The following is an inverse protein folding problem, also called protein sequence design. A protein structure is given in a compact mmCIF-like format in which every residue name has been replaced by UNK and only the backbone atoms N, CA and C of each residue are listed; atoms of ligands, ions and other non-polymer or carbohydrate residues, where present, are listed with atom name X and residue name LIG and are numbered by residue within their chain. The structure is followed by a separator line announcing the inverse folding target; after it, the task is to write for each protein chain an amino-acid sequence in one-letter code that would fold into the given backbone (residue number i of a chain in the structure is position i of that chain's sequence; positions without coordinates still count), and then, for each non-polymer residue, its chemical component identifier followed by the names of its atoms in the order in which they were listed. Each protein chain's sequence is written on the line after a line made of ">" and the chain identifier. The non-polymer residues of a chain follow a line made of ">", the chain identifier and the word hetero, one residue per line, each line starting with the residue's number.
data_IF_631387661172
#
_entry.id   IF_631387661172
#
_cell.length_a   1.000
_cell.length_b   1.000
_cell.length_c   1.000
_cell.angle_alpha   90.00
_cell.angle_beta   90.00
_cell.angle_gamma   90.00
#
_symmetry.space_group_name_H-M   'P 1'
#
loop_
_entity.id
_entity.type
_entity.pdbx_description
1 polymer ?
#
# COMPACT_ATOMS: atom_id res chain seq x y z
N UNK A 1 2.47 -31.63 3.90
CA UNK A 1 3.74 -30.88 4.10
C UNK A 1 3.71 -29.97 2.71
N UNK A 2 3.62 -28.80 2.42
CA UNK A 2 2.93 -27.97 1.28
C UNK A 2 4.41 -27.19 1.55
N UNK A 3 5.14 -26.96 0.96
CA UNK A 3 6.22 -25.94 0.90
C UNK A 3 5.29 -24.64 0.29
N UNK A 4 5.62 -23.63 1.36
CA UNK A 4 4.83 -22.40 1.35
C UNK A 4 5.78 -22.51 -0.08
N UNK A 5 5.37 -21.10 -1.31
CA UNK A 5 6.37 -20.86 -2.30
C UNK A 5 6.97 -19.20 -1.65
N UNK A 6 8.39 -20.21 -1.72
CA UNK A 6 9.37 -19.21 -1.65
C UNK A 6 9.45 -18.53 -3.26
N UNK A 7 8.51 -17.72 -2.98
CA UNK A 7 9.11 -16.37 -4.47
C UNK A 7 10.12 -15.31 -3.87
N UNK A 8 11.12 -16.06 -4.58
CA UNK A 8 12.33 -14.90 -4.25
C UNK A 8 12.00 -13.46 -4.90
N UNK A 9 10.74 -12.97 -5.18
CA UNK A 9 10.11 -12.14 -5.67
C UNK A 9 8.44 -11.25 -5.51
N UNK A 10 9.13 -10.75 -5.03
CA UNK A 10 7.84 -9.30 -4.41
C UNK A 10 6.54 -10.00 -5.42
N UNK A 11 5.39 -9.65 -4.71
CA UNK A 11 4.32 -9.75 -5.76
C UNK A 11 3.03 -8.52 -4.71
N UNK A 12 3.05 -8.12 -5.65
CA UNK A 12 1.13 -7.28 -4.83
C UNK A 12 0.15 -7.60 -5.81
N UNK A 13 -1.09 -7.93 -4.95
CA UNK A 13 -2.56 -8.02 -5.78
C UNK A 13 -3.12 -6.56 -5.90
N UNK A 14 -2.75 -5.88 -5.74
CA UNK A 14 -3.31 -4.69 -5.73
C UNK A 14 -3.43 -4.14 -7.35
N UNK A 15 -4.51 -4.06 -8.50
CA UNK A 15 -4.87 -4.06 -9.37
C UNK A 15 -5.93 -2.99 -9.14
N UNK A 16 -5.79 -1.30 -10.28
CA UNK A 16 -6.73 -0.78 -9.89
C UNK A 16 -7.71 -0.87 -11.29
N UNK A 17 -8.71 -0.33 -10.73
CA UNK A 17 -9.92 -0.64 -11.63
C UNK A 17 -9.93 0.40 -12.83
N UNK A 18 -10.88 -0.16 -13.83
CA UNK A 18 -10.73 0.79 -14.79
C UNK A 18 -11.46 2.61 -14.58
N UNK A 19 -12.52 2.41 -13.64
CA UNK A 19 -12.72 3.91 -12.88
C UNK A 19 -11.86 4.37 -12.12
N UNK A 20 -10.86 3.55 -11.55
CA UNK A 20 -9.80 4.23 -10.42
C UNK A 20 -8.74 4.71 -11.73
N UNK A 21 -8.61 4.10 -12.42
CA UNK A 21 -7.40 4.89 -13.79
C UNK A 21 -7.96 5.92 -14.43
N UNK A 22 -9.10 5.87 -14.65
CA UNK A 22 -9.98 7.55 -15.14
C UNK A 22 -9.92 8.24 -13.99
N UNK A 23 -9.63 7.72 -12.52
CA UNK A 23 -10.20 9.00 -11.78
C UNK A 23 -8.86 9.43 -11.08
N UNK A 24 -7.34 8.53 -11.22
CA UNK A 24 -5.98 8.94 -11.75
C UNK A 24 -5.76 9.95 -12.51
N UNK A 25 -6.05 9.67 -13.62
CA UNK A 25 -5.52 10.60 -15.36
C UNK A 25 -6.49 11.95 -14.71
N UNK A 26 -7.77 12.10 -14.28
CA UNK A 26 -8.31 13.48 -13.66
C UNK A 26 -7.87 14.34 -12.67
N UNK A 27 -7.40 13.46 -11.58
CA UNK A 27 -6.21 13.89 -10.59
C UNK A 27 -4.83 14.29 -11.56
N UNK A 28 -4.51 13.64 -12.29
CA UNK A 28 -3.17 14.02 -13.09
C UNK A 28 -3.16 15.47 -13.19
N UNK A 29 -4.20 15.66 -13.95
CA UNK A 29 -4.72 16.65 -14.86
C UNK A 29 -4.53 18.05 -13.91
N UNK A 30 -5.17 17.98 -12.85
CA UNK A 30 -5.46 18.71 -11.56
C UNK A 30 -4.48 19.24 -10.88
N UNK A 31 -3.19 18.71 -10.67
CA UNK A 31 -2.27 18.12 -9.97
C UNK A 31 -1.12 19.16 -11.13
N UNK A 32 -1.07 18.47 -12.47
CA UNK A 32 -0.16 19.78 -13.38
C UNK A 32 -0.37 20.91 -13.54
N UNK A 33 -1.80 21.45 -12.74
CA UNK A 33 -2.10 23.03 -13.28
C UNK A 33 -1.65 23.32 -11.98
N UNK A 34 -2.13 22.46 -10.57
CA UNK A 34 -1.27 23.43 -8.98
C UNK A 34 0.20 23.18 -9.81
N UNK A 35 0.95 22.25 -9.56
CA UNK A 35 2.64 22.58 -9.87
C UNK A 35 3.32 23.55 -11.02
N UNK A 36 2.39 23.63 -11.57
CA UNK A 36 2.65 25.10 -12.70
C UNK A 36 2.10 26.28 -12.24
N UNK A 37 1.22 26.78 -11.08
CA UNK A 37 1.05 27.91 -10.31
C UNK A 37 1.65 27.73 -8.84
N UNK A 38 2.67 26.73 -8.75
CA UNK A 38 3.68 26.28 -7.57
C UNK A 38 3.05 26.19 -6.44
N UNK A 39 1.73 25.66 -6.06
CA UNK A 39 0.60 25.20 -5.23
C UNK A 39 1.24 23.54 -4.98
N UNK A 40 1.69 23.65 -3.98
CA UNK A 40 1.64 22.40 -3.12
C UNK A 40 0.79 22.17 -2.05
N UNK A 41 0.58 21.02 -1.61
CA UNK A 41 -0.50 21.00 -0.41
C UNK A 41 0.39 20.31 0.72
N UNK A 42 0.72 21.81 2.00
CA UNK A 42 1.10 21.68 2.92
C UNK A 42 0.07 21.17 4.28
N UNK A 43 -0.78 20.09 3.65
CA UNK A 43 -1.83 19.50 4.52
C UNK A 43 -1.06 18.48 5.37
N UNK A 44 -0.68 18.53 6.91
CA UNK A 44 -0.50 17.37 7.73
C UNK A 44 -1.67 16.29 7.70
N UNK A 45 -1.22 15.31 7.33
CA UNK A 45 -2.47 13.91 7.73
C UNK A 45 -2.46 13.17 8.73
N UNK A 46 -3.18 12.78 9.88
CA UNK A 46 -2.95 12.49 10.95
C UNK A 46 -4.32 10.85 10.58
N UNK A 47 -3.72 9.98 10.15
CA UNK A 47 -4.44 8.38 9.73
C UNK A 47 -5.07 7.63 11.18
N UNK A 48 -6.08 7.29 11.79
CA UNK A 48 -6.16 6.70 12.71
C UNK A 48 -6.41 4.99 11.60
N UNK A 49 -5.68 4.15 13.03
CA UNK A 49 -5.38 2.74 11.98
C UNK A 49 -6.12 2.12 13.18
N UNK A 50 -6.94 0.74 12.66
CA UNK A 50 -7.33 -0.19 13.28
C UNK A 50 -6.00 -1.17 12.67
N UNK A 51 -5.86 -2.09 13.47
CA UNK A 51 -5.11 -3.47 13.25
C UNK A 51 -5.65 -4.80 13.82
N UNK A 52 -5.96 -5.73 13.11
CA UNK A 52 -6.43 -6.83 13.17
C UNK A 52 -5.40 -7.77 12.93
N UNK A 53 -5.15 -8.35 14.23
CA UNK A 53 -4.09 -10.09 13.74
C UNK A 53 -5.12 -11.21 13.53
N UNK A 54 -5.22 -11.89 12.21
CA UNK A 54 -5.50 -13.48 12.03
C UNK A 54 -4.81 -13.96 12.26
N UNK A 55 -4.67 -15.18 13.06
CA UNK A 55 -3.82 -16.51 13.27
C UNK A 55 -4.49 -17.58 13.69
N UNK A 56 -3.85 -18.86 13.47
CA UNK A 56 -4.22 -19.83 13.36
C UNK A 56 -4.22 -20.42 15.01
N UNK A 57 -3.43 -19.84 15.82
CA UNK A 57 -3.45 -20.08 17.11
C UNK A 57 -2.59 -18.76 18.06
N UNK A 58 -2.57 -18.91 19.26
CA UNK A 58 -1.35 -18.01 20.03
C UNK A 58 0.12 -18.07 19.89
N UNK A 59 0.33 -18.53 18.72
CA UNK A 59 1.80 -18.51 18.46
C UNK A 59 2.15 -17.23 17.35
N UNK A 60 3.48 -17.05 17.44
CA UNK A 60 3.97 -15.81 16.92
C UNK A 60 4.00 -16.48 15.15
N UNK A 61 4.36 -17.86 15.52
CA UNK A 61 4.92 -18.05 13.87
C UNK A 61 3.31 -18.92 13.47
N UNK A 62 2.25 -19.19 13.53
CA UNK A 62 1.11 -18.66 13.36
C UNK A 62 0.50 -17.86 13.13
N UNK A 63 1.17 -16.83 13.05
CA UNK A 63 0.33 -15.11 12.43
C UNK A 63 0.29 -14.45 13.71
N UNK A 64 0.79 -14.78 15.24
CA UNK A 64 -0.31 -13.95 16.37
C UNK A 64 0.95 -13.35 16.57
N UNK A 65 1.01 -12.10 15.83
CA UNK A 65 1.96 -11.10 16.19
C UNK A 65 1.97 -10.11 17.64
N UNK A 66 2.85 -9.73 18.08
CA UNK A 66 2.95 -9.10 19.51
C UNK A 66 2.66 -7.83 19.56
N UNK A 67 2.69 -7.20 20.64
CA UNK A 67 2.20 -5.49 20.22
C UNK A 67 3.52 -4.72 19.94
N UNK A 68 4.59 -5.44 20.31
CA UNK A 68 5.96 -4.87 20.16
C UNK A 68 6.34 -4.94 18.63
N UNK A 69 6.38 -6.11 17.61
CA UNK A 69 6.44 -6.39 16.59
C UNK A 69 5.62 -5.05 15.75
N UNK A 70 3.95 -5.51 16.40
CA UNK A 70 2.87 -4.79 15.59
C UNK A 70 3.52 -3.34 15.25
N UNK A 71 3.84 -2.42 16.88
CA UNK A 71 4.78 -0.89 17.41
C UNK A 71 5.78 -1.13 16.41
N UNK A 72 7.00 -2.04 16.15
CA UNK A 72 8.11 -1.62 15.15
C UNK A 72 7.28 -1.46 13.70
N UNK A 73 6.65 -2.20 13.60
CA UNK A 73 5.92 -2.36 11.80
C UNK A 73 5.15 -0.59 11.71
N UNK A 74 4.46 -0.33 12.55
CA UNK A 74 3.87 1.44 12.52
C UNK A 74 5.03 2.15 12.90
N UNK A 75 6.30 2.04 12.99
CA UNK A 75 7.33 2.96 13.52
C UNK A 75 8.07 3.10 12.25
N UNK A 76 8.32 1.78 11.63
CA UNK A 76 8.26 2.08 9.81
C UNK A 76 7.75 2.89 9.23
N UNK A 77 6.57 2.13 9.15
CA UNK A 77 5.19 3.53 8.31
C UNK A 77 5.32 4.56 8.59
N UNK A 78 5.39 5.05 9.81
CA UNK A 78 5.70 6.43 10.36
C UNK A 78 6.70 7.39 9.59
N UNK A 79 7.99 6.27 9.52
CA UNK A 79 9.16 6.87 9.08
C UNK A 79 9.32 7.23 7.60
N UNK A 80 8.76 6.22 6.94
CA UNK A 80 8.04 6.40 5.57
C UNK A 80 7.77 7.30 5.23
N UNK A 81 6.35 7.65 5.87
CA UNK A 81 5.70 8.20 5.09
C UNK A 81 5.57 9.84 5.84
N UNK A 82 6.86 10.06 7.11
CA UNK A 82 6.87 11.30 7.65
C UNK A 82 7.73 12.66 7.06
N UNK A 83 8.27 11.99 5.41
CA UNK A 83 8.31 13.14 4.66
C UNK A 83 7.17 13.49 3.69
N UNK A 84 6.48 12.78 3.67
CA UNK A 84 4.97 13.33 3.31
C UNK A 84 4.21 14.09 3.77
N UNK A 85 4.58 14.66 5.16
CA UNK A 85 3.77 15.00 5.95
C UNK A 85 2.46 14.07 6.23
N UNK A 86 2.46 12.78 6.67
CA UNK A 86 1.69 11.60 6.98
C UNK A 86 1.77 11.01 7.88
N UNK A 87 1.09 10.70 9.05
CA UNK A 87 0.88 9.84 10.20
C UNK A 87 0.03 8.63 10.42
N UNK A 88 0.26 7.78 11.45
CA UNK A 88 -0.54 6.79 11.53
C UNK A 88 -0.35 6.18 12.72
N UNK A 89 -1.97 6.72 14.02
CA UNK A 89 -1.81 7.07 14.55
C UNK A 89 -2.48 5.13 15.01
N UNK A 90 -2.49 4.35 15.88
CA UNK A 90 -3.75 3.50 16.30
C UNK A 90 -4.79 3.47 17.48
N UNK A 91 -5.60 2.90 16.72
CA UNK A 91 -6.87 3.15 17.52
C UNK A 91 -6.93 1.84 18.29
N UNK A 92 -7.19 1.26 17.48
CA UNK A 92 -7.35 0.04 18.32
C UNK A 92 -6.58 -1.54 17.88
N UNK A 93 -6.09 -2.78 18.61
CA UNK A 93 -5.35 -3.85 18.07
C UNK A 93 -6.63 -4.74 18.85
N UNK A 94 -6.85 -6.17 17.76
CA UNK A 94 -7.66 -7.06 18.31
C UNK A 94 -7.03 -8.36 17.36
N UNK A 95 -7.38 -9.47 18.39
CA UNK A 95 -6.81 -10.29 17.74
C UNK A 95 -7.57 -11.72 17.51
N UNK A 96 -7.33 -12.34 16.03
CA UNK A 96 -8.67 -13.24 16.27
C UNK A 96 -8.02 -14.63 15.97
N UNK A 97 -8.17 -16.22 16.16
CA UNK A 97 -7.62 -17.33 15.77
C UNK A 97 -8.84 -17.67 14.92
N UNK A 98 -8.54 -17.61 13.83
CA UNK A 98 -9.39 -18.50 12.96
C UNK A 98 -8.66 -18.69 11.71
N UNK A 99 -8.27 -19.99 11.85
CA UNK A 99 -7.21 -21.54 10.78
C UNK A 99 -7.77 -21.25 9.33
N UNK A 100 -8.75 -20.87 9.03
CA UNK A 100 -9.39 -20.58 7.83
C UNK A 100 -9.05 -18.78 6.70
N UNK A 101 -9.10 -18.10 7.87
CA UNK A 101 -8.86 -16.36 7.59
C UNK A 101 -7.23 -16.71 7.53
N UNK A 102 -6.96 -17.08 8.81
CA UNK A 102 -4.72 -17.34 8.89
C UNK A 102 -4.67 -17.65 7.44
N UNK A 103 -5.03 -18.62 7.05
CA UNK A 103 -4.83 -19.68 5.58
C UNK A 103 -4.87 -18.48 4.46
N UNK A 104 -5.62 -17.45 4.39
CA UNK A 104 -5.97 -16.33 3.16
C UNK A 104 -6.92 -16.94 2.43
N UNK A 105 -7.71 -17.73 3.08
CA UNK A 105 -8.88 -18.35 2.56
C UNK A 105 -10.16 -17.50 2.96
N UNK A 106 -11.39 -17.13 2.47
CA UNK A 106 -12.64 -16.48 2.83
C UNK A 106 -12.33 -15.12 3.52
N UNK A 107 -11.25 -14.31 2.73
CA UNK A 107 -11.06 -12.81 2.91
C UNK A 107 -11.98 -11.57 3.58
N UNK A 108 -13.19 -11.94 2.44
CA UNK A 108 -14.25 -10.88 2.03
C UNK A 108 -15.17 -11.03 3.25
N UNK A 109 -15.61 -12.12 4.27
CA UNK A 109 -15.91 -12.88 5.11
C UNK A 109 -15.00 -12.15 6.13
N UNK A 110 -14.06 -12.20 6.15
CA UNK A 110 -12.56 -11.77 7.46
C UNK A 110 -12.94 -10.09 7.30
N UNK A 111 -12.78 -9.52 6.02
CA UNK A 111 -13.04 -7.89 6.29
C UNK A 111 -14.10 -7.52 6.41
N UNK A 112 -15.35 -8.09 6.42
CA UNK A 112 -16.98 -7.75 6.84
C UNK A 112 -16.93 -8.14 8.15
N UNK A 113 -16.07 -8.86 8.66
CA UNK A 113 -16.44 -8.95 10.29
C UNK A 113 -15.65 -8.22 10.97
N UNK A 114 -14.23 -8.13 10.77
CA UNK A 114 -13.36 -7.59 11.54
C UNK A 114 -13.19 -5.86 11.23
N UNK A 115 -13.76 -5.18 10.20
CA UNK A 115 -13.69 -3.50 9.66
C UNK A 115 -14.26 -2.95 10.59
N UNK A 116 -13.59 -1.66 10.95
CA UNK A 116 -13.52 -0.95 11.91
C UNK A 116 -13.44 0.28 11.29
N UNK A 117 -14.17 1.34 12.00
CA UNK A 117 -13.87 2.56 11.93
C UNK A 117 -14.57 3.32 10.40
N UNK A 118 -14.16 4.59 10.03
CA UNK A 118 -14.78 5.71 8.80
C UNK A 118 -13.97 5.44 8.15
N UNK A 119 -14.33 5.85 6.53
CA UNK A 119 -13.67 5.44 5.32
C UNK A 119 -11.86 6.43 5.42
N UNK A 120 -11.63 7.49 6.11
CA UNK A 120 -10.71 8.06 6.13
C UNK A 120 -10.00 7.35 7.03
N UNK A 121 -10.36 6.00 8.28
CA UNK A 121 -9.20 5.30 9.42
C UNK A 121 -8.78 4.00 8.20
N UNK A 122 -7.76 3.72 8.58
CA UNK A 122 -6.83 2.41 8.05
C UNK A 122 -7.07 1.19 8.61
N UNK A 123 -8.05 0.30 8.17
CA UNK A 123 -8.06 -1.24 8.15
C UNK A 123 -6.38 -1.49 8.16
N UNK A 124 -5.64 -2.28 9.09
CA UNK A 124 -4.78 -3.39 8.82
C UNK A 124 -4.72 -4.52 9.13
N UNK A 125 -5.17 -5.91 8.04
CA UNK A 125 -5.00 -6.90 8.72
C UNK A 125 -3.88 -8.11 8.27
N UNK A 126 -3.22 -8.00 9.54
CA UNK A 126 -2.06 -9.00 9.57
C UNK A 126 -2.50 -10.66 9.65
N UNK A 127 -2.14 -11.42 8.39
CA UNK A 127 -1.99 -12.94 8.55
C UNK A 127 -0.86 -13.76 7.82
N UNK A 128 -0.60 -15.11 7.96
CA UNK A 128 0.28 -15.55 7.80
C UNK A 128 0.60 -16.04 6.76
N UNK A 129 -0.51 -16.18 5.93
CA UNK A 129 -0.46 -16.93 4.29
C UNK A 129 -1.55 -15.47 3.50
N UNK A 130 -0.63 -15.18 2.34
CA UNK A 130 -1.60 -15.31 1.24
C UNK A 130 -0.58 -15.56 -0.08
N UNK A 131 -1.15 -15.33 -0.93
CA UNK A 131 -0.50 -16.20 -2.29
C UNK A 131 0.64 -14.60 -2.91
N UNK A 132 0.27 -13.40 -2.16
CA UNK A 132 1.50 -12.83 -2.45
C UNK A 132 1.60 -11.75 -1.29
N UNK A 133 2.24 -10.71 -1.16
CA UNK A 133 3.00 -10.28 0.11
C UNK A 133 1.85 -9.37 0.67
N UNK A 134 1.01 -8.45 0.03
CA UNK A 134 0.33 -7.75 0.43
C UNK A 134 -0.75 -7.12 -0.51
N UNK A 135 -2.31 -7.12 0.02
CA UNK A 135 -3.26 -6.10 -1.24
C UNK A 135 -3.81 -5.25 -0.36
N UNK A 136 -3.80 -4.28 -1.29
CA UNK A 136 -4.60 -3.01 -0.61
C UNK A 136 -5.60 -2.79 -1.85
N UNK A 137 -6.90 -1.89 -1.15
CA UNK A 137 -7.48 -1.11 -1.99
C UNK A 137 -7.32 0.07 -2.54
N UNK A 138 -7.98 0.22 -3.70
CA UNK A 138 -7.43 1.68 -4.06
C UNK A 138 -8.93 2.29 -3.97
N UNK A 139 -8.69 3.63 -3.75
CA UNK A 139 -9.81 4.84 -2.79
C UNK A 139 -11.19 4.38 -4.45
N UNK A 140 -12.19 4.50 -3.83
CA UNK A 140 -13.79 3.87 -4.65
C UNK A 140 -13.96 5.08 -4.28
N UNK A 141 -15.38 5.24 -5.16
CA UNK A 141 -16.45 6.66 -4.67
C UNK A 141 -17.69 6.60 -5.44
N UNK A 142 -18.84 7.32 -4.62
CA UNK A 142 -20.09 7.36 -5.45
C UNK A 142 -20.72 5.99 -4.72
N UNK A 143 -21.43 5.68 -5.34
CA UNK A 143 -22.38 4.30 -4.84
C UNK A 143 -21.86 3.02 -4.98
N UNK A 144 -20.73 3.09 -5.55
CA UNK A 144 -20.24 1.54 -5.29
C UNK A 144 -19.11 1.23 -3.51
N UNK A 145 -19.24 2.72 -3.33
CA UNK A 145 -18.59 2.39 -1.42
C UNK A 145 -19.39 1.76 -0.65
N UNK A 146 -20.09 2.15 -0.83
CA UNK A 146 -21.87 1.74 0.13
C UNK A 146 -21.50 0.10 0.41
N UNK A 147 -21.02 -0.92 -0.98
CA UNK A 147 -21.46 -2.31 -1.13
C UNK A 147 -19.87 -2.64 -1.22
N UNK A 148 -18.75 -1.64 -1.06
CA UNK A 148 -17.82 -2.71 -0.49
C UNK A 148 -16.79 -2.14 0.45
N UNK A 149 -17.08 -1.19 0.78
CA UNK A 149 -16.99 -0.74 1.92
C UNK A 149 -16.02 -1.25 3.02
N UNK A 150 -16.47 -2.11 3.47
CA UNK A 150 -16.22 -3.53 4.40
C UNK A 150 -14.63 -4.03 3.92
N UNK A 151 -14.47 -3.56 2.76
CA UNK A 151 -13.09 -4.36 2.34
C UNK A 151 -12.34 -3.32 2.23
N UNK A 152 -12.49 -2.24 2.60
CA UNK A 152 -11.70 -0.53 2.23
C UNK A 152 -10.24 -1.56 3.71
N UNK A 153 -8.96 -1.51 3.15
CA UNK A 153 -7.80 -1.10 4.08
C UNK A 153 -7.32 -2.09 3.43
N UNK A 154 -5.83 -3.25 4.11
CA UNK A 154 -4.90 -3.54 3.70
C UNK A 154 -4.67 -4.88 4.15
N UNK A 155 -4.50 -5.83 3.50
CA UNK A 155 -4.06 -7.20 4.39
C UNK A 155 -2.95 -7.84 3.71
N UNK A 156 -1.78 -8.11 5.08
CA UNK A 156 -0.37 -7.94 4.68
C UNK A 156 0.06 -9.35 5.02
N UNK A 157 0.76 -10.21 4.67
CA UNK A 157 1.76 -11.22 5.54
C UNK A 157 2.49 -11.04 6.65
N UNK A 158 1.59 -11.67 7.36
CA UNK A 158 2.53 -11.08 8.64
C UNK A 158 3.85 -11.38 8.98
N UNK A 159 4.75 -12.05 8.38
CA UNK A 159 6.01 -12.40 8.06
C UNK A 159 7.11 -11.54 7.34
N UNK A 160 5.92 -9.87 7.00
CA UNK A 160 6.88 -9.14 6.22
C UNK A 160 7.54 -8.10 7.25
N UNK A 161 6.54 -8.04 8.36
CA UNK A 161 7.39 -7.14 10.08
C UNK A 161 8.61 -6.90 10.01
N UNK A 162 9.07 -5.93 10.54
CA UNK A 162 10.59 -5.58 11.11
C UNK A 162 10.82 -7.01 11.58
N UNK A 163 11.82 -7.57 11.31
CA UNK A 163 12.69 -8.69 11.60
C UNK A 163 11.96 -9.81 11.61
N UNK A 164 10.80 -10.26 10.93
CA UNK A 164 10.34 -11.27 10.06
C UNK A 164 10.51 -12.32 9.48
N UNK A 165 10.19 -13.03 9.28
CA UNK A 165 10.80 -14.31 8.41
C UNK A 165 10.94 -14.38 7.11
N UNK A 166 9.69 -13.34 6.13
CA UNK A 166 9.98 -12.93 4.23
C UNK A 166 11.80 -12.57 4.22
N UNK A 167 12.07 -13.47 3.77
CA UNK A 167 13.82 -12.74 3.47
C UNK A 167 13.78 -11.63 2.34
N UNK A 168 14.40 -10.97 2.38
CA UNK A 168 14.74 -9.28 1.77
C UNK A 168 13.05 -8.63 1.72
N UNK A 169 12.38 -9.28 2.80
CA UNK A 169 10.97 -8.73 2.77
C UNK A 169 10.36 -8.75 3.70
N UNK A 170 11.69 -8.64 5.16
CA UNK A 170 10.86 -8.09 6.41
C UNK A 170 11.94 -6.97 6.96
N UNK A 171 11.85 -6.17 6.66
CA UNK A 171 11.77 -4.51 7.14
C UNK A 171 10.48 -3.87 7.06
N UNK A 172 9.58 -4.46 6.99
CA UNK A 172 8.24 -3.63 6.62
C UNK A 172 7.96 -3.24 6.01
N UNK A 173 8.62 -2.81 4.60
CA UNK A 173 8.02 -2.38 3.55
C UNK A 173 7.14 -2.67 2.67
N UNK A 174 6.88 -3.65 2.88
CA UNK A 174 5.33 -4.52 2.51
C UNK A 174 3.91 -3.76 2.43
N UNK A 175 4.12 -3.13 3.99
CA UNK A 175 2.91 -2.39 4.36
C UNK A 175 2.86 -0.79 3.80
N UNK A 176 4.06 -0.66 4.02
CA UNK A 176 4.08 0.95 3.03
C UNK A 176 4.48 0.98 1.57
N UNK A 177 4.49 0.08 0.94
CA UNK A 177 3.65 -0.52 -0.36
C UNK A 177 2.49 -0.71 -0.57
N UNK A 178 1.56 -1.25 0.02
CA UNK A 178 0.07 -1.56 0.64
C UNK A 178 -0.59 -0.14 0.44
N UNK A 179 -0.04 0.48 1.65
CA UNK A 179 -0.59 1.66 2.07
C UNK A 179 -0.23 2.98 0.95
N UNK A 180 0.54 2.93 0.25
CA UNK A 180 0.91 3.61 -0.92
C UNK A 180 -0.71 3.79 -2.17
N UNK A 181 -0.89 1.90 -2.49
CA UNK A 181 -1.96 1.78 -2.86
C UNK A 181 -3.35 2.10 -2.56
N UNK A 182 -3.72 2.59 -1.15
CA UNK A 182 -4.56 2.63 -0.08
C UNK A 182 -4.66 4.47 -0.16
N UNK A 183 -3.63 4.86 -0.28
CA UNK A 183 -3.57 6.50 -0.59
C UNK A 183 -3.93 7.06 -2.23
N UNK A 184 -3.86 5.80 -3.20
CA UNK A 184 -4.51 6.23 -4.44
C UNK A 184 -3.21 6.08 -5.74
N UNK A 185 -1.80 5.58 -5.17
CA UNK A 185 -0.65 5.64 -5.91
C UNK A 185 -0.72 4.17 -7.08
N UNK A 186 -0.12 3.96 -7.78
CA UNK A 186 -0.22 2.63 -8.79
C UNK A 186 1.13 2.16 -8.92
N UNK A 187 1.60 1.47 -9.48
CA UNK A 187 2.82 1.07 -9.36
C UNK A 187 3.46 1.50 -10.31
N UNK A 188 4.87 1.82 -10.24
CA UNK A 188 5.89 2.86 -11.16
C UNK A 188 6.01 2.45 -12.84
N UNK A 189 5.60 0.96 -12.65
CA UNK A 189 5.98 0.54 -14.06
C UNK A 189 4.21 0.53 -14.74
N UNK A 190 3.52 0.69 -14.04
CA UNK A 190 2.14 0.96 -14.70
C UNK A 190 2.05 1.47 -16.18
N UNK A 191 1.10 1.02 -17.28
CA UNK A 191 1.34 1.18 -18.81
C UNK A 191 2.57 1.25 -19.52
N UNK A 192 3.99 0.61 -18.66
CA UNK A 192 5.13 0.82 -19.49
C UNK A 192 5.92 2.05 -20.19
N UNK A 193 6.58 1.74 -20.94
CA UNK A 193 7.45 3.39 -21.96
C UNK A 193 6.82 3.87 -22.38
N UNK A 194 5.33 3.42 -22.84
CA UNK A 194 4.76 4.53 -23.85
C UNK A 194 3.28 4.26 -23.45
N UNK A 195 2.32 3.76 -22.02
CA UNK A 195 1.46 4.21 -21.65
C UNK A 195 1.41 5.58 -21.08
N UNK A 196 -0.02 5.35 -20.48
CA UNK A 196 0.23 6.95 -19.52
C UNK A 196 0.71 6.53 -18.63
N UNK A 197 1.84 5.62 -18.07
CA UNK A 197 2.52 5.61 -16.73
C UNK A 197 1.37 5.37 -15.52
N UNK A 198 1.70 5.56 -14.35
CA UNK A 198 1.29 5.84 -12.73
C UNK A 198 0.44 7.38 -12.71
N UNK A 199 0.49 7.41 -14.07
CA UNK A 199 -0.50 8.95 -13.90
C UNK A 199 0.79 10.41 -13.03
N UNK A 200 1.25 9.85 -12.57
CA UNK A 200 2.46 10.71 -11.93
C UNK A 200 3.71 11.35 -12.66
N UNK A 201 3.90 12.75 -13.04
CA UNK A 201 5.02 13.03 -14.23
C UNK A 201 6.47 13.28 -13.54
N UNK A 202 6.28 13.01 -12.11
CA UNK A 202 7.80 12.84 -11.88
C UNK A 202 8.39 11.55 -11.34
N UNK A 203 7.82 10.71 -11.95
CA UNK A 203 8.06 9.00 -11.67
C UNK A 203 8.36 8.57 -13.15
N UNK A 204 9.34 7.88 -13.46
CA UNK A 204 10.66 7.53 -14.60
C UNK A 204 9.85 6.75 -15.00
N UNK A 205 9.28 6.47 -16.91
CA UNK A 205 8.77 5.12 -16.94
C UNK A 205 9.37 3.86 -16.84
N UNK A 206 8.94 2.78 -16.72
CA UNK A 206 9.47 1.67 -16.14
C UNK A 206 8.66 1.03 -17.22
N UNK A 207 9.53 -0.27 -17.94
CA UNK A 207 9.03 -1.39 -18.49
C UNK A 207 7.72 -2.14 -17.89
N UNK A 208 8.61 -3.02 -16.52
CA UNK A 208 8.54 -3.88 -15.72
C UNK A 208 9.00 -3.85 -14.59
N UNK A 209 8.00 -4.35 -13.78
CA UNK A 209 8.77 -4.40 -11.86
C UNK A 209 10.19 -4.51 -11.98
N UNK A 210 11.05 -4.06 -10.96
CA UNK A 210 12.20 -4.64 -10.52
C UNK A 210 12.15 -5.66 -9.49
N UNK A 211 13.36 -6.17 -9.85
CA UNK A 211 13.57 -7.38 -9.07
C UNK A 211 14.73 -7.07 -8.34
N UNK A 212 14.82 -7.53 -6.58
CA UNK A 212 16.57 -7.24 -6.14
C UNK A 212 16.57 -5.90 -6.12
N UNK A 213 17.68 -5.85 -5.93
CA UNK A 213 18.57 -4.68 -5.78
C UNK A 213 19.14 -3.99 -6.49
N UNK A 214 18.94 -3.72 -7.77
CA UNK A 214 19.61 -3.28 -9.27
C UNK A 214 19.93 -2.01 -9.15
N UNK A 215 21.26 -1.58 -9.91
CA UNK A 215 21.90 0.17 -9.99
C UNK A 215 21.87 -0.12 -11.41
N UNK A 216 21.30 1.33 -11.72
CA UNK A 216 21.28 2.00 -12.89
C UNK A 216 20.10 1.38 -14.08
N UNK A 217 19.24 0.57 -13.29
CA UNK A 217 18.31 0.25 -14.19
C UNK A 217 17.24 0.93 -15.04
N UNK A 218 17.46 0.92 -16.72
CA UNK A 218 16.66 1.28 -17.76
C UNK A 218 16.11 0.66 -18.33
N UNK A 219 15.22 0.63 -18.69
CA UNK A 219 13.83 -0.07 -19.25
C UNK A 219 13.60 0.54 -20.09
N UNK A 220 13.38 1.67 -20.07
CA UNK A 220 12.78 2.49 -21.45
C UNK A 220 13.93 3.77 -21.47
N UNK A 221 14.70 3.44 -22.65
CA UNK A 221 16.20 4.25 -22.58
C UNK A 221 15.77 5.37 -23.40
N UNK A 222 14.64 5.22 -24.10
CA UNK A 222 14.05 6.57 -25.03
C UNK A 222 12.88 7.46 -24.17
N UNK A 223 12.95 7.29 -22.97
CA UNK A 223 12.15 8.35 -22.00
C UNK A 223 13.45 9.08 -21.06
N UNK A 224 12.56 9.99 -20.30
CA UNK A 224 13.22 10.62 -19.39
C UNK A 224 13.71 10.10 -18.03
N UNK A 225 15.37 9.68 -17.92
CA UNK A 225 15.33 9.10 -16.23
C UNK A 225 15.51 7.66 -16.46
N UNK A 226 16.06 7.34 -14.85
CA UNK A 226 16.12 5.53 -15.45
C UNK A 226 14.99 5.15 -14.14
N UNK A 227 14.97 3.90 -14.31
CA UNK A 227 13.53 2.97 -13.47
C UNK A 227 14.02 3.41 -11.99
N UNK A 228 12.87 4.03 -11.59
CA UNK A 228 12.41 4.09 -10.03
C UNK A 228 12.72 2.72 -9.13
N UNK A 229 13.81 2.32 -8.77
CA UNK A 229 14.24 1.12 -8.23
C UNK A 229 14.22 1.29 -6.84
N UNK A 230 14.63 2.53 -6.33
CA UNK A 230 14.03 2.79 -4.95
C UNK A 230 12.85 3.71 -4.39
N UNK A 231 11.70 3.30 -5.43
CA UNK A 231 10.79 3.63 -4.97
C UNK A 231 9.39 2.84 -4.36
N UNK A 232 8.80 3.17 -3.31
CA UNK A 232 8.18 2.36 -2.68
C UNK A 232 6.90 1.82 -3.07
N UNK A 233 6.82 2.18 -4.93
CA UNK A 233 5.44 1.50 -5.61
C UNK A 233 6.52 0.72 -6.54
N UNK A 234 7.34 1.13 -6.36
CA UNK A 234 7.98 -0.80 -7.13
C UNK A 234 8.14 -1.81 -6.74
N UNK A 235 8.72 -2.99 -6.99
CA UNK A 235 8.74 -4.48 -6.79
C UNK A 235 10.24 -4.44 -6.07
N UNK A 236 10.83 -4.08 -5.76
CA UNK A 236 12.33 -4.08 -5.58
C UNK A 236 12.69 -4.78 -4.20
N UNK A 237 13.66 -5.15 -3.64
CA UNK A 237 13.70 -5.66 -2.13
C UNK A 237 13.33 -4.55 -1.23
N UNK A 238 13.15 -4.90 0.09
CA UNK A 238 13.11 -3.77 1.16
C UNK A 238 14.36 -2.72 1.80
N UNK A 239 15.35 -3.35 1.27
CA UNK A 239 16.54 -2.30 1.78
C UNK A 239 16.75 -1.59 0.51
N UNK A 240 16.30 -1.64 -0.62
CA UNK A 240 16.74 -1.17 -1.50
C UNK A 240 15.24 0.15 -1.90
N UNK A 241 14.33 -0.19 -1.20
CA UNK A 241 13.40 1.21 -1.10
C UNK A 241 14.14 2.01 -0.17
N UNK A 242 13.65 3.71 -0.66
CA UNK A 242 14.31 5.13 0.10
C UNK A 242 12.74 5.95 0.16
N UNK A 243 11.94 6.23 -0.96
CA UNK A 243 11.05 7.02 -1.31
C UNK A 243 10.27 7.22 -2.12
N UNK A 244 8.93 8.20 -1.68
CA UNK A 244 7.58 8.65 -2.67
C UNK A 244 8.25 9.61 -3.30
N UNK A 245 8.26 9.69 -4.36
CA UNK A 245 8.27 11.40 -5.12
C UNK A 245 7.67 12.63 -4.81
N UNK A 246 8.02 14.11 -5.15
CA UNK A 246 6.92 14.94 -4.73
C UNK A 246 5.93 14.68 -5.27
N UNK A 247 5.39 14.26 -6.53
CA UNK A 247 3.92 14.04 -7.25
C UNK A 247 3.61 12.58 -6.52
N UNK A 248 3.73 11.81 -6.27
CA UNK A 248 3.52 10.73 -5.39
C UNK A 248 2.74 11.56 -3.74
N UNK A 249 3.00 12.69 -3.28
CA UNK A 249 2.72 12.98 -2.43
C UNK A 249 2.13 14.12 -2.09
N UNK A 250 1.85 14.59 -3.02
CA UNK A 250 0.87 15.44 -3.93
C UNK A 250 -0.66 14.68 -4.13
N UNK A 251 0.03 13.56 -5.11
CA UNK A 251 -1.35 12.41 -5.56
C UNK A 251 -2.02 11.57 -3.66
N UNK A 252 -0.83 11.58 -2.74
CA UNK A 252 -1.87 10.86 -1.82
C UNK A 252 -2.80 11.99 -1.05
N UNK A 253 -2.36 13.21 -1.09
CA UNK A 253 -3.18 14.27 -0.33
C UNK A 253 -3.97 15.03 -1.61
N UNK A 254 -3.98 14.82 -2.50
CA UNK A 254 -5.33 14.99 -3.52
C UNK A 254 -6.41 13.73 -3.00
N UNK A 255 -6.12 12.58 -2.90
CA UNK A 255 -6.47 11.51 -2.72
C UNK A 255 -7.32 11.62 -1.60
N UNK A 256 -6.44 12.04 -0.40
CA UNK A 256 -6.96 12.10 1.01
C UNK A 256 -8.26 13.06 0.78
N UNK A 257 -7.55 14.65 0.21
CA UNK A 257 -8.98 15.47 0.43
C UNK A 257 -10.11 15.22 -0.07
N UNK A 258 -10.07 14.61 -1.34
CA UNK A 258 -10.88 14.38 -2.43
C UNK A 258 -12.09 13.11 -2.06
N UNK A 259 -11.29 12.16 -1.94
CA UNK A 259 -11.99 10.80 -1.53
C UNK A 259 -12.10 10.54 -0.32
N UNK A 260 -10.99 10.47 0.90
CA UNK A 260 -11.12 9.61 2.16
C UNK A 260 -12.07 10.56 3.17
N UNK A 261 -12.22 12.03 3.25
CA UNK A 261 -12.06 12.67 4.46
C UNK A 261 -13.64 13.18 3.84
N UNK A 262 -14.35 13.07 2.60
CA UNK A 262 -15.36 13.40 1.82
C UNK A 262 -16.26 11.99 1.75
N UNK A 263 -16.15 11.24 2.33
CA UNK A 263 -16.93 10.10 2.67
C UNK A 263 -17.63 10.03 3.59
N UNK A 264 -17.76 10.72 4.11
CA UNK A 264 -18.99 10.88 5.06
C UNK A 264 -20.62 12.13 4.84
N UNK A 265 -20.82 12.82 3.64
CA UNK A 265 -20.87 13.26 3.00
C UNK A 265 -22.86 12.40 2.77
N UNK A 266 -22.80 11.48 2.57
CA UNK A 266 -23.78 10.13 2.13
C UNK A 266 -24.52 9.91 2.71
#
# INVERSE_FOLDING_TARGET
>A
MGTALESDHFSCASSPSDKFREMSKQLAQKEAVDRSLGRRSAQEIDVGVHIHIVASSEKEKDGYLSDETVQGQLQVLNSDYEPAGISFSVIAIDRTINATWASGNDLETMWYYLHNGTYNELNIWFIPKLDYYGICTHPVAGEVLQYVYYEDGCTIRSDTVPGGNARDFNLGKTLTHEVGHWFGLLHTFEGGCDGDGDYIDDTPAQATASQGCPEGRDSCPDKPGLDPIHNYMDYSNDPCYKEFTPGQVDRMKNVWDAYRVQADIW
#
